data_IF_078806591653
#
_entry.id   IF_078806591653
#
_cell.length_a   1.000
_cell.length_b   1.000
_cell.length_c   1.000
_cell.angle_alpha   90.00
_cell.angle_beta   90.00
_cell.angle_gamma   90.00
#
_symmetry.space_group_name_H-M   'P 1'
#
loop_
_entity.id
_entity.type
_entity.pdbx_description
1 polymer ?
#
# COMPACT_ATOMS: atom_id res chain seq x y z
N UNK A 1 11.21 -19.65 7.44
CA UNK A 1 12.00 -19.24 6.17
C UNK A 1 11.65 -17.85 5.83
N UNK A 2 12.90 -17.64 5.27
CA UNK A 2 12.64 -15.78 4.80
C UNK A 2 11.56 -15.71 3.77
N UNK A 3 11.45 -16.52 2.85
CA UNK A 3 10.44 -16.05 2.01
C UNK A 3 9.04 -16.38 2.54
N UNK A 4 8.55 -16.84 3.60
CA UNK A 4 7.02 -17.33 3.77
C UNK A 4 6.82 -16.14 4.32
N UNK A 5 7.05 -14.83 4.94
CA UNK A 5 6.58 -13.66 4.88
C UNK A 5 6.38 -12.83 3.91
N UNK A 6 7.28 -12.97 2.88
CA UNK A 6 6.96 -12.40 1.96
C UNK A 6 5.97 -12.49 0.62
N UNK A 7 5.76 -13.87 0.88
CA UNK A 7 4.48 -14.79 -0.04
C UNK A 7 3.07 -14.43 0.77
N UNK A 8 3.49 -14.45 1.69
CA UNK A 8 1.83 -14.42 2.88
C UNK A 8 0.96 -13.28 2.83
N UNK A 9 1.73 -12.44 2.03
CA UNK A 9 0.79 -10.89 2.31
C UNK A 9 0.48 -11.62 1.21
N UNK A 10 0.91 -11.68 -0.36
CA UNK A 10 0.41 -12.26 -1.18
C UNK A 10 -0.74 -12.56 -1.57
N UNK A 11 -0.71 -14.27 -1.05
CA UNK A 11 -1.79 -14.49 -0.68
C UNK A 11 -2.88 -14.05 0.17
N UNK A 12 -3.09 -13.38 1.10
CA UNK A 12 -3.70 -12.67 1.80
C UNK A 12 -4.33 -11.15 1.11
N UNK A 13 -3.63 -11.01 -0.60
CA UNK A 13 -3.93 -9.57 -0.75
C UNK A 13 -5.37 -9.56 -1.02
N UNK A 14 -6.42 -8.51 -1.43
CA UNK A 14 -7.25 -8.16 -1.78
C UNK A 14 -7.38 -8.57 -2.74
N UNK A 15 -6.53 -8.94 -4.29
CA UNK A 15 -6.36 -9.10 -5.27
C UNK A 15 -6.74 -10.33 -5.29
N UNK A 16 -5.60 -10.85 -4.37
CA UNK A 16 -5.60 -12.42 -4.82
C UNK A 16 -6.90 -13.38 -4.38
N UNK A 17 -7.79 -12.69 -3.40
CA UNK A 17 -9.12 -12.93 -2.94
C UNK A 17 -9.91 -12.83 -3.76
N UNK A 18 -9.98 -11.91 -4.66
CA UNK A 18 -11.22 -11.55 -5.72
C UNK A 18 -11.13 -12.63 -6.80
N UNK A 19 -10.22 -12.59 -7.64
CA UNK A 19 -9.27 -13.50 -8.12
C UNK A 19 -10.00 -15.05 -7.81
N UNK A 20 -9.48 -15.48 -6.39
CA UNK A 20 -10.02 -16.58 -6.61
C UNK A 20 -11.72 -16.81 -5.98
N UNK A 21 -12.30 -16.07 -5.57
CA UNK A 21 -13.70 -15.73 -5.63
C UNK A 21 -14.44 -15.92 -6.94
N UNK A 22 -13.90 -14.99 -8.47
CA UNK A 22 -14.23 -15.26 -9.57
C UNK A 22 -13.96 -16.51 -10.23
N UNK A 23 -12.29 -17.53 -9.72
CA UNK A 23 -12.48 -18.30 -10.75
C UNK A 23 -13.47 -19.57 -9.85
N UNK A 24 -13.65 -19.47 -8.45
CA UNK A 24 -14.49 -20.31 -7.82
C UNK A 24 -16.55 -19.96 -7.98
N UNK A 25 -16.10 -18.79 -8.34
CA UNK A 25 -18.04 -19.06 -9.08
C UNK A 25 -17.98 -19.45 -10.54
N UNK A 26 -16.71 -19.29 -11.46
CA UNK A 26 -16.90 -19.96 -12.62
C UNK A 26 -16.87 -21.58 -12.55
N UNK A 27 -16.04 -22.01 -11.53
CA UNK A 27 -16.07 -23.82 -11.65
C UNK A 27 -17.13 -23.70 -11.25
N UNK A 28 -18.08 -23.52 -10.12
CA UNK A 28 -19.20 -23.92 -9.64
C UNK A 28 -20.28 -23.20 -10.54
N UNK A 29 -20.35 -22.62 -11.02
CA UNK A 29 -21.11 -21.89 -12.08
C UNK A 29 -22.52 -20.73 -10.81
N UNK A 30 -21.81 -20.59 -9.91
CA UNK A 30 -22.32 -19.58 -8.89
C UNK A 30 -22.03 -18.20 -9.01
N UNK A 31 -22.70 -17.13 -10.06
CA UNK A 31 -22.74 -16.31 -9.81
C UNK A 31 -22.57 -15.44 -9.05
N UNK A 32 -23.11 -15.53 -7.65
CA UNK A 32 -23.08 -15.18 -6.76
C UNK A 32 -21.75 -14.31 -6.09
N UNK A 33 -20.88 -15.55 -6.41
CA UNK A 33 -19.10 -15.94 -6.23
C UNK A 33 -18.46 -14.70 -6.63
N UNK A 34 -18.83 -14.88 -8.22
CA UNK A 34 -17.95 -14.04 -8.88
C UNK A 34 -18.42 -12.34 -8.47
N UNK A 35 -20.21 -12.20 -8.17
CA UNK A 35 -20.40 -11.19 -7.68
C UNK A 35 -20.05 -10.42 -6.57
N UNK A 36 -19.62 -10.79 -5.84
CA UNK A 36 -19.13 -10.76 -4.05
C UNK A 36 -17.81 -10.53 -4.98
N UNK A 37 -16.80 -11.23 -5.55
CA UNK A 37 -15.69 -10.86 -6.08
C UNK A 37 -15.36 -9.28 -6.56
N UNK A 38 -16.31 -8.81 -7.29
CA UNK A 38 -16.56 -7.97 -7.78
C UNK A 38 -17.24 -6.58 -6.94
N UNK A 39 -17.81 -7.01 -5.98
CA UNK A 39 -17.95 -5.83 -4.93
C UNK A 39 -17.08 -5.82 -4.40
N UNK A 40 -16.01 -6.67 -3.64
CA UNK A 40 -14.80 -7.03 -2.62
C UNK A 40 -13.92 -5.89 -3.74
N UNK A 41 -13.53 -6.04 -4.66
CA UNK A 41 -12.84 -5.39 -5.30
C UNK A 41 -13.20 -4.10 -5.66
N UNK A 42 -14.21 -3.68 -5.45
CA UNK A 42 -14.37 -1.91 -5.86
C UNK A 42 -14.67 -1.53 -4.65
N UNK A 43 -14.87 -1.92 -3.44
CA UNK A 43 -15.28 -1.68 -2.34
C UNK A 43 -12.94 -1.53 -1.79
N UNK A 44 -12.42 -2.42 -1.59
CA UNK A 44 -11.39 -2.37 -1.61
C UNK A 44 -10.31 -1.58 -2.33
N UNK A 45 -10.97 -0.93 -3.64
CA UNK A 45 -10.20 0.02 -5.09
C UNK A 45 -10.70 1.45 -4.27
N UNK A 46 -11.59 1.78 -3.28
CA UNK A 46 -12.42 2.85 -3.42
C UNK A 46 -10.92 3.96 -2.19
N UNK A 47 -10.84 5.34 -2.63
CA UNK A 47 -9.86 5.52 -1.96
C UNK A 47 -10.29 6.11 -0.28
N UNK A 48 -11.91 6.28 -0.30
CA UNK A 48 -11.98 6.19 1.40
C UNK A 48 -11.85 4.94 2.35
N UNK A 49 -11.55 3.73 1.36
CA UNK A 49 -11.72 2.39 1.82
C UNK A 49 -10.13 2.59 2.04
N UNK A 50 -9.18 2.52 1.15
CA UNK A 50 -8.05 2.20 1.68
C UNK A 50 -7.04 3.85 2.41
N UNK A 51 -7.93 4.56 2.72
CA UNK A 51 -7.34 5.47 3.38
C UNK A 51 -7.94 5.24 4.70
N UNK A 52 -9.17 4.62 4.96
CA UNK A 52 -9.12 4.39 6.36
C UNK A 52 -8.49 3.13 6.82
N UNK A 53 -8.11 2.21 5.76
CA UNK A 53 -6.82 1.09 6.13
C UNK A 53 -5.73 1.63 6.63
N UNK A 54 -4.88 2.34 5.79
CA UNK A 54 -3.76 3.15 6.09
C UNK A 54 -3.83 3.71 7.18
N UNK A 55 -4.88 4.54 7.66
CA UNK A 55 -4.54 5.18 9.11
C UNK A 55 -4.95 4.60 10.27
N UNK A 56 -5.76 2.96 10.19
CA UNK A 56 -5.75 1.94 10.79
C UNK A 56 -4.31 1.79 11.53
N UNK A 57 -3.66 0.97 10.30
CA UNK A 57 -2.33 0.35 10.08
C UNK A 57 -1.18 1.42 10.79
N UNK A 58 -1.11 2.87 10.19
CA UNK A 58 -0.36 3.93 10.78
C UNK A 58 -0.98 4.57 12.17
N UNK A 59 -1.85 3.95 13.03
CA UNK A 59 -2.41 4.42 14.47
C UNK A 59 -1.15 4.93 15.02
N UNK A 60 -0.28 3.87 15.16
CA UNK A 60 0.35 4.06 16.16
C UNK A 60 1.93 4.62 16.13
N UNK A 61 2.55 5.07 14.65
CA UNK A 61 3.52 5.72 14.16
C UNK A 61 2.93 6.62 13.38
N UNK A 62 2.54 8.01 14.37
CA UNK A 62 2.10 8.79 13.75
C UNK A 62 3.24 9.85 13.68
N UNK A 63 3.33 10.94 12.28
CA UNK A 63 4.32 11.76 12.66
C UNK A 63 4.66 12.88 13.99
N UNK A 64 6.00 12.92 14.19
CA UNK A 64 6.52 13.65 15.33
C UNK A 64 6.48 14.84 14.48
N UNK A 65 6.90 15.97 14.80
CA UNK A 65 6.70 17.04 14.86
C UNK A 65 8.41 17.51 14.89
N UNK A 66 8.75 18.79 13.81
CA UNK A 66 10.38 18.81 13.22
C UNK A 66 10.79 19.98 14.89
N UNK A 67 10.05 19.65 15.20
CA UNK A 67 10.05 20.49 16.83
C UNK A 67 10.44 19.69 17.89
N UNK A 68 10.25 18.69 17.76
CA UNK A 68 9.88 17.36 18.77
C UNK A 68 11.77 17.29 18.37
N UNK A 69 11.68 16.78 17.27
CA UNK A 69 12.77 16.14 17.10
C UNK A 69 15.02 16.26 17.50
N UNK A 70 15.11 15.66 18.70
CA UNK A 70 16.46 15.90 19.15
C UNK A 70 17.79 16.60 17.60
N UNK A 71 18.05 16.71 17.99
CA UNK A 71 20.00 17.30 17.14
C UNK A 71 20.60 16.08 16.82
N UNK A 72 20.77 15.43 15.86
CA UNK A 72 21.32 14.24 15.46
C UNK A 72 22.50 14.68 14.55
N UNK A 73 23.43 13.86 14.44
CA UNK A 73 24.36 14.13 13.61
C UNK A 73 24.50 13.50 12.10
N UNK A 74 23.03 13.05 12.20
CA UNK A 74 22.90 12.09 10.45
C UNK A 74 21.45 12.11 10.91
N UNK A 75 20.94 12.00 9.47
CA UNK A 75 19.42 11.16 9.33
C UNK A 75 19.73 10.11 8.09
N UNK A 76 18.95 8.79 8.32
CA UNK A 76 18.62 7.79 7.37
C UNK A 76 17.76 8.10 6.72
N UNK A 77 17.64 7.87 5.58
CA UNK A 77 16.36 8.03 4.99
C UNK A 77 15.87 6.30 4.76
N UNK A 78 15.09 5.71 4.91
CA UNK A 78 15.07 4.48 5.21
C UNK A 78 13.98 4.04 3.69
N UNK A 79 13.02 4.93 3.11
CA UNK A 79 12.13 4.60 2.35
C UNK A 79 11.69 6.10 1.55
N UNK A 80 11.60 6.29 0.64
CA UNK A 80 10.71 7.56 0.28
C UNK A 80 10.45 7.59 -1.43
N UNK A 81 9.73 8.59 -1.91
CA UNK A 81 9.94 9.02 -3.61
C UNK A 81 10.92 9.52 -3.20
N UNK A 82 11.09 9.59 -4.49
CA UNK A 82 12.14 10.90 -5.17
C UNK A 82 11.77 11.37 -6.17
N UNK A 83 11.55 12.75 -6.26
CA UNK A 83 11.62 13.56 -6.97
C UNK A 83 12.24 14.21 -8.17
N UNK A 84 12.84 14.36 -9.11
CA UNK A 84 13.84 15.45 -9.86
C UNK A 84 13.53 16.94 -9.59
N UNK A 85 14.01 17.31 -9.44
CA UNK A 85 14.08 18.93 -9.70
C UNK A 85 15.04 19.73 -10.75
N UNK A 86 14.95 20.57 -11.07
CA UNK A 86 15.78 21.33 -12.09
C UNK A 86 15.49 21.24 -13.21
N UNK A 87 16.55 21.88 -14.04
CA UNK A 87 16.80 22.03 -15.91
C UNK A 87 17.79 20.53 -16.41
N UNK A 88 17.28 20.68 -17.54
CA UNK A 88 18.15 19.43 -18.59
C UNK A 88 19.77 19.56 -18.10
N UNK A 89 20.18 20.68 -17.91
CA UNK A 89 21.81 20.94 -17.26
C UNK A 89 21.92 20.71 -15.94
N UNK A 90 21.16 20.65 -15.18
CA UNK A 90 21.35 20.93 -13.49
C UNK A 90 20.35 19.95 -12.48
N UNK A 91 19.97 18.92 -13.07
CA UNK A 91 19.27 17.67 -12.72
C UNK A 91 19.43 17.57 -10.91
N UNK A 92 18.39 18.23 -10.03
CA UNK A 92 18.88 17.47 -8.33
C UNK A 92 17.62 17.03 -7.83
N UNK A 93 17.66 16.13 -7.03
CA UNK A 93 16.93 14.85 -6.20
C UNK A 93 16.33 15.45 -5.19
N UNK A 94 15.48 15.14 -5.13
CA UNK A 94 14.55 15.83 -3.26
C UNK A 94 13.69 14.25 -3.28
N UNK A 95 13.51 14.28 -1.62
CA UNK A 95 12.97 12.97 -1.04
C UNK A 95 11.34 13.68 -1.40
N UNK A 96 10.34 13.34 -1.59
CA UNK A 96 8.97 13.39 -1.86
C UNK A 96 8.58 12.47 -0.82
N UNK A 97 8.14 13.02 0.76
CA UNK A 97 6.98 12.93 1.92
C UNK A 97 5.76 12.79 1.53
N UNK A 98 4.77 11.33 1.77
CA UNK A 98 3.61 11.81 0.86
C UNK A 98 2.53 11.89 2.27
#
# INVERSE_FOLDING_TARGET
MIYLHKILPLIFSPLMLVIGLIILGIIFNLRKFSLIGVIVLILSSLPIISNKFIAYLEKDYQPIEISEIENVDAIVVLSGMIRVIGDEENLKYEFTIP
#
